data_IF_548220949711
#
_entry.id   IF_548220949711
#
_cell.length_a   1.000
_cell.length_b   1.000
_cell.length_c   1.000
_cell.angle_alpha   90.00
_cell.angle_beta   90.00
_cell.angle_gamma   90.00
#
_symmetry.space_group_name_H-M   'P 1'
#
loop_
_entity.id
_entity.type
_entity.pdbx_description
1 polymer ?
#
# COMPACT_ATOMS: atom_id res chain seq x y z
N UNK A 1 2.91 -3.07 4.30
CA UNK A 1 1.77 -1.66 3.47
C UNK A 1 2.55 -1.34 1.89
N UNK A 2 1.44 -1.44 1.30
CA UNK A 2 2.47 -1.62 -0.58
C UNK A 2 1.96 0.16 -1.16
N UNK A 3 2.64 0.16 -1.96
CA UNK A 3 2.25 1.75 -2.76
C UNK A 3 1.35 2.37 -2.86
N UNK A 4 0.07 1.55 -3.55
CA UNK A 4 -1.08 1.56 -3.85
C UNK A 4 -2.02 2.01 -2.96
N UNK A 5 -1.58 1.27 -1.58
CA UNK A 5 -2.16 1.53 0.10
C UNK A 5 -1.77 3.00 0.54
N UNK A 6 -0.64 3.32 0.06
CA UNK A 6 0.09 4.72 0.52
C UNK A 6 -0.97 5.92 -0.01
N UNK A 7 -0.69 5.82 -1.65
CA UNK A 7 -1.24 6.55 -2.26
C UNK A 7 -2.66 6.61 -1.92
N UNK A 8 -3.58 5.90 -2.02
CA UNK A 8 -4.66 5.78 -1.68
C UNK A 8 -5.09 6.93 0.01
N UNK A 9 -4.21 6.48 0.69
CA UNK A 9 -4.05 6.76 2.25
C UNK A 9 -4.09 8.46 1.61
N UNK A 10 -2.87 8.94 0.77
CA UNK A 10 -2.01 9.96 0.73
C UNK A 10 -3.68 11.08 0.35
N UNK A 11 -4.41 10.20 -0.50
CA UNK A 11 -5.33 11.40 -1.52
C UNK A 11 -6.57 11.42 -0.54
N UNK A 12 -6.83 10.34 0.13
CA UNK A 12 -8.02 9.87 1.18
C UNK A 12 -7.69 11.52 1.87
N UNK A 13 -6.89 11.68 3.09
CA UNK A 13 -6.27 12.37 4.08
C UNK A 13 -6.34 14.30 3.11
N UNK A 14 -5.69 13.59 2.02
CA UNK A 14 -5.13 15.08 1.03
C UNK A 14 -6.71 16.24 0.70
N UNK A 15 -7.34 15.05 0.84
CA UNK A 15 -9.01 15.52 0.70
C UNK A 15 -9.30 16.60 2.01
N UNK A 16 -9.00 16.69 2.65
CA UNK A 16 -9.13 17.35 4.14
C UNK A 16 -8.52 18.92 3.94
N UNK A 17 -7.20 18.57 3.26
CA UNK A 17 -5.98 20.06 3.28
C UNK A 17 -7.28 20.96 2.02
N UNK A 18 -7.11 21.78 2.91
CA UNK A 18 -7.97 23.28 2.15
C UNK A 18 -7.25 24.04 1.36
N UNK A 19 -6.05 23.96 1.29
CA UNK A 19 -4.88 24.35 0.20
C UNK A 19 -5.08 23.36 -0.62
N UNK A 20 -5.04 23.26 -2.42
CA UNK A 20 -4.69 22.16 -2.98
C UNK A 20 -3.39 22.61 -3.66
N UNK A 21 -2.84 23.42 -4.28
CA UNK A 21 -1.79 23.52 -4.08
C UNK A 21 -0.90 22.97 -3.25
N UNK A 22 -0.96 23.30 -2.09
CA UNK A 22 -0.33 22.58 -0.67
C UNK A 22 -0.23 20.94 -0.83
N UNK A 23 -1.77 20.43 -1.13
CA UNK A 23 -1.79 19.24 -0.87
C UNK A 23 -1.35 18.37 -2.00
N UNK A 24 -1.10 19.13 -3.75
CA UNK A 24 -0.22 18.62 -4.90
C UNK A 24 0.93 18.44 -4.41
N UNK A 25 1.79 19.36 -3.70
CA UNK A 25 3.00 19.50 -3.64
C UNK A 25 3.41 18.15 -2.67
N UNK A 26 2.88 17.86 -1.45
CA UNK A 26 2.62 16.52 -0.58
C UNK A 26 2.36 15.84 -1.60
N UNK A 27 1.48 15.44 -2.32
CA UNK A 27 1.35 14.53 -3.33
C UNK A 27 2.63 13.96 -4.03
N UNK A 28 3.08 15.22 -4.77
CA UNK A 28 3.96 15.24 -5.62
C UNK A 28 5.57 14.55 -4.62
N UNK A 29 5.81 15.40 -3.49
CA UNK A 29 7.02 14.69 -2.46
C UNK A 29 6.84 13.07 -2.44
N UNK A 30 5.75 12.70 -1.99
CA UNK A 30 5.25 11.34 -1.81
C UNK A 30 5.82 10.52 -2.84
N UNK A 31 5.26 11.09 -4.23
CA UNK A 31 5.60 10.00 -5.67
C UNK A 31 7.24 9.88 -5.52
N UNK A 32 8.14 10.86 -5.26
CA UNK A 32 9.19 11.56 -5.36
C UNK A 32 9.77 10.30 -4.36
N UNK A 33 9.47 10.21 -3.02
CA UNK A 33 9.92 9.25 -1.64
C UNK A 33 9.48 7.53 -2.18
N UNK A 34 8.65 7.38 -2.86
CA UNK A 34 8.52 6.20 -3.19
C UNK A 34 9.71 5.91 -4.25
N UNK A 35 10.80 6.47 -4.97
CA UNK A 35 11.58 6.37 -5.93
C UNK A 35 13.03 6.33 -5.26
N UNK A 36 12.93 5.97 -3.64
CA UNK A 36 14.28 5.98 -3.18
C UNK A 36 14.78 4.62 -3.05
N UNK A 37 16.11 5.06 -3.64
CA UNK A 37 16.68 3.54 -4.30
C UNK A 37 17.68 2.81 -2.80
N UNK A 38 17.44 3.48 -1.84
CA UNK A 38 18.22 2.74 0.12
C UNK A 38 17.72 3.14 0.98
N UNK A 39 17.46 2.23 1.74
CA UNK A 39 16.31 2.36 3.17
C UNK A 39 17.12 3.87 3.82
N UNK A 40 18.37 4.07 3.93
CA UNK A 40 18.77 5.32 4.34
C UNK A 40 18.27 6.77 3.74
N UNK A 41 18.57 6.38 2.47
CA UNK A 41 17.81 7.90 1.75
C UNK A 41 16.48 7.87 1.87
N UNK A 42 15.36 6.76 1.60
CA UNK A 42 14.16 7.16 2.27
C UNK A 42 13.55 6.93 3.66
N UNK A 43 14.16 6.90 5.10
CA UNK A 43 14.33 7.22 5.94
C UNK A 43 14.72 8.64 6.16
N UNK A 44 15.99 9.17 5.45
CA UNK A 44 16.38 10.74 5.33
C UNK A 44 15.23 11.98 4.72
N UNK A 45 14.78 11.09 3.78
CA UNK A 45 13.46 12.04 3.16
C UNK A 45 12.10 12.07 3.71
N UNK A 46 11.94 10.57 3.90
CA UNK A 46 10.63 10.72 5.18
C UNK A 46 11.06 11.24 6.16
N UNK A 47 12.27 11.37 6.90
CA UNK A 47 11.88 12.21 7.97
C UNK A 47 11.89 13.90 8.00
N UNK A 48 12.59 14.09 6.66
CA UNK A 48 12.54 15.58 6.29
C UNK A 48 11.32 16.24 6.16
N UNK A 49 10.71 14.97 5.31
CA UNK A 49 9.40 15.32 4.84
C UNK A 49 8.09 15.49 6.19
N UNK A 50 8.09 14.55 7.57
CA UNK A 50 7.54 14.52 8.67
C UNK A 50 7.56 15.79 8.65
N UNK A 51 9.06 16.48 8.86
CA UNK A 51 8.98 17.64 9.66
C UNK A 51 8.61 18.59 8.92
N UNK A 52 8.49 18.82 7.96
CA UNK A 52 8.34 19.96 7.14
C UNK A 52 6.83 20.18 6.82
N UNK A 53 5.98 19.17 6.97
CA UNK A 53 4.67 19.20 7.76
C UNK A 53 3.99 19.11 9.09
N UNK A 54 4.73 18.46 10.00
CA UNK A 54 4.58 18.17 11.35
C UNK A 54 3.51 19.47 11.95
N UNK A 55 3.97 21.02 11.42
CA UNK A 55 3.41 21.92 11.96
C UNK A 55 2.15 22.51 11.07
N UNK A 56 1.50 21.50 10.55
CA UNK A 56 -0.15 21.65 9.99
C UNK A 56 -0.63 20.38 10.25
N UNK A 57 -1.64 20.90 11.36
CA UNK A 57 -2.54 19.57 12.58
C UNK A 57 -3.66 18.84 11.60
N UNK A 58 -3.56 18.79 10.06
CA UNK A 58 -4.29 18.32 9.15
C UNK A 58 -3.65 17.80 8.54
N UNK A 59 -2.14 17.77 8.76
CA UNK A 59 -0.85 16.63 7.84
C UNK A 59 -0.05 15.98 8.95
N UNK A 60 -0.57 16.13 10.34
CA UNK A 60 0.09 15.60 11.37
C UNK A 60 -0.41 13.88 11.61
N UNK A 61 -1.72 13.88 11.11
CA UNK A 61 -2.58 12.54 11.20
C UNK A 61 -1.50 11.06 9.71
N UNK A 62 -1.09 12.50 8.88
CA UNK A 62 -0.34 12.00 7.50
C UNK A 62 1.18 11.32 7.72
N UNK A 63 1.63 11.72 8.89
CA UNK A 63 2.79 11.65 8.68
C UNK A 63 3.42 10.10 9.67
N UNK A 64 2.53 9.50 10.44
CA UNK A 64 2.47 8.13 10.93
C UNK A 64 2.70 6.75 10.08
N UNK A 65 2.27 7.37 8.46
CA UNK A 65 2.35 6.26 7.29
C UNK A 65 3.57 6.30 7.28
N UNK A 66 4.30 7.45 6.89
CA UNK A 66 5.69 7.32 6.44
C UNK A 66 6.47 6.44 7.12
N UNK A 67 6.54 6.32 8.62
CA UNK A 67 7.19 5.59 9.26
C UNK A 67 7.02 3.91 9.41
N UNK A 68 5.79 3.69 8.35
CA UNK A 68 5.15 2.48 8.83
C UNK A 68 5.62 1.51 6.94
N UNK A 69 7.04 0.93 6.76
CA UNK A 69 7.01 0.23 5.80
C UNK A 69 8.03 -0.11 4.41
N UNK A 70 8.18 -1.09 3.38
CA UNK A 70 8.84 -1.30 2.56
C UNK A 70 8.15 -1.03 1.17
N UNK A 71 7.53 0.17 1.15
CA UNK A 71 6.97 0.64 0.29
C UNK A 71 7.69 1.30 -1.36
N UNK A 72 8.93 1.87 -1.03
CA UNK A 72 9.52 2.41 -2.18
C UNK A 72 10.08 1.38 -2.76
N UNK A 73 10.85 1.72 -4.35
CA UNK A 73 11.07 1.02 -5.16
C UNK A 73 12.67 0.01 -4.86
N UNK A 74 13.50 0.92 -3.61
CA UNK A 74 14.46 0.54 -2.94
C UNK A 74 14.23 -0.40 -2.01
N UNK A 75 13.33 -0.94 -2.03
CA UNK A 75 13.16 -1.86 -0.46
C UNK A 75 13.21 -2.79 -0.85
N UNK A 76 13.02 -3.57 -2.22
CA UNK A 76 12.92 -4.74 -2.47
C UNK A 76 13.26 -4.67 -4.61
N UNK A 77 14.38 -4.91 -4.42
CA UNK A 77 15.02 -4.57 -5.51
C UNK A 77 14.73 -5.67 -6.48
N UNK A 78 13.96 -5.70 -7.92
CA UNK A 78 13.39 -6.48 -8.34
C UNK A 78 11.98 -7.10 -8.29
N UNK A 79 11.57 -6.16 -7.03
CA UNK A 79 10.42 -6.76 -7.17
C UNK A 79 9.22 -5.65 -7.70
N UNK A 80 8.37 -5.40 -8.08
CA UNK A 80 7.91 -4.18 -8.24
C UNK A 80 6.89 -3.80 -7.15
N UNK A 81 6.95 -2.81 -6.91
CA UNK A 81 6.31 -2.12 -5.85
C UNK A 81 4.70 -1.59 -5.86
N UNK A 82 4.23 -2.17 -7.30
CA UNK A 82 3.00 -2.46 -7.53
C UNK A 82 2.25 -3.83 -7.00
N UNK A 83 2.45 -3.94 -6.14
CA UNK A 83 1.77 -5.65 -5.72
C UNK A 83 -0.27 -5.32 -6.15
N UNK A 84 -0.08 -4.14 -6.75
CA UNK A 84 -1.41 -3.94 -8.02
C UNK A 84 -1.98 -4.81 -8.12
N UNK A 85 -1.31 -6.15 -8.80
CA UNK A 85 -1.66 -7.38 -9.55
C UNK A 85 -2.46 -8.40 -8.38
N UNK A 86 -1.92 -8.45 -7.54
CA UNK A 86 -2.34 -9.44 -6.10
C UNK A 86 -3.81 -8.30 -5.55
N UNK A 87 -3.87 -7.23 -5.52
CA UNK A 87 -4.73 -6.87 -4.78
C UNK A 87 -6.09 -6.59 -5.64
N UNK A 88 -5.52 -6.22 -7.07
CA UNK A 88 -6.23 -5.99 -8.06
C UNK A 88 -7.66 -7.53 -7.77
N UNK A 89 -6.38 -8.22 -8.30
CA UNK A 89 -7.31 -10.10 -8.18
C UNK A 89 -7.51 -10.49 -7.11
N UNK A 90 -7.65 -9.72 -5.92
CA UNK A 90 -8.34 -10.09 -4.65
C UNK A 90 -9.15 -9.40 -4.72
N UNK A 91 -9.26 -7.81 -5.02
CA UNK A 91 -10.78 -7.13 -5.26
C UNK A 91 -11.39 -7.24 -6.04
N UNK A 92 -11.47 -7.83 -7.30
CA UNK A 92 -11.92 -8.72 -8.68
C UNK A 92 -12.76 -9.97 -7.43
N UNK A 93 -11.65 -10.86 -7.28
CA UNK A 93 -12.30 -11.75 -6.67
C UNK A 93 -13.70 -11.83 -5.35
N UNK A 94 -12.98 -10.66 -4.28
CA UNK A 94 -14.13 -10.04 -3.31
C UNK A 94 -15.48 -9.49 -4.30
N UNK A 95 -15.39 -9.08 -5.23
CA UNK A 95 -16.16 -8.54 -5.94
C UNK A 95 -17.07 -9.10 -6.59
N UNK A 96 -16.56 -10.28 -7.54
CA UNK A 96 -17.05 -10.86 -8.59
C UNK A 96 -17.57 -12.43 -7.76
N UNK A 97 -17.03 -13.05 -6.46
CA UNK A 97 -16.90 -14.18 -6.38
C UNK A 97 -17.43 -13.93 -4.44
N UNK A 98 -18.04 -13.33 -4.35
CA UNK A 98 -19.10 -12.96 -2.83
C UNK A 98 -19.72 -14.15 -2.55
N UNK A 99 -20.23 -15.48 -3.52
CA UNK A 99 -20.74 -16.40 -2.86
C UNK A 99 -20.14 -17.47 -3.33
N UNK A 100 -19.42 -18.21 -2.42
CA UNK A 100 -19.11 -19.73 -2.39
C UNK A 100 -20.19 -20.56 -2.78
N UNK A 101 -20.02 -20.85 -4.08
CA UNK A 101 -20.52 -21.93 -4.39
C UNK A 101 -18.90 -22.28 -5.53
N UNK A 102 -18.18 -22.97 -4.83
CA UNK A 102 -17.21 -23.87 -5.40
C UNK A 102 -17.04 -23.70 -6.86
N UNK A 103 -15.35 -22.80 -6.56
CA UNK A 103 -14.30 -22.57 -7.80
C UNK A 103 -13.79 -23.41 -7.94
N UNK A 104 -14.14 -24.75 -8.64
CA UNK A 104 -13.37 -25.72 -9.40
C UNK A 104 -12.54 -25.16 -10.47
N UNK A 105 -10.96 -25.34 -10.21
CA UNK A 105 -9.89 -25.49 -10.82
C UNK A 105 -9.46 -26.97 -11.48
N UNK A 106 -9.82 -26.57 -12.77
CA UNK A 106 -9.57 -27.87 -13.53
C UNK A 106 -8.25 -27.69 -13.98
N UNK A 107 -7.39 -28.02 -14.03
CA UNK A 107 -5.62 -28.14 -13.64
C UNK A 107 -5.80 -29.42 -14.04
N UNK A 108 -4.92 -30.32 -15.40
CA UNK A 108 -4.83 -31.59 -15.76
C UNK A 108 -4.79 -32.74 -14.23
N UNK A 109 -5.74 -33.05 -13.86
CA UNK A 109 -5.67 -34.15 -13.10
C UNK A 109 -5.47 -34.17 -11.34
N UNK A 110 -5.85 -32.89 -10.89
CA UNK A 110 -5.74 -32.87 -9.30
C UNK A 110 -6.59 -31.68 -8.84
N UNK A 111 -7.87 -32.40 -7.75
CA UNK A 111 -8.78 -31.36 -7.55
C UNK A 111 -8.01 -31.02 -6.20
N UNK A 112 -7.98 -29.93 -5.96
CA UNK A 112 -7.47 -29.33 -4.57
C UNK A 112 -8.22 -28.23 -4.07
N UNK A 113 -8.74 -29.04 -2.77
CA UNK A 113 -10.20 -28.19 -2.33
C UNK A 113 -9.33 -27.78 -1.10
N UNK A 114 -9.59 -25.97 -0.94
CA UNK A 114 -9.37 -24.79 -0.05
C UNK A 114 -10.20 -24.70 0.78
N UNK A 115 -11.06 -25.25 1.44
CA UNK A 115 -11.32 -24.51 2.66
C UNK A 115 -11.34 -23.51 3.30
N UNK A 116 -11.70 -22.19 3.43
CA UNK A 116 -11.17 -20.85 3.79
C UNK A 116 -12.01 -20.95 5.69
N UNK A 117 -11.20 -21.27 6.21
CA UNK A 117 -11.57 -21.52 7.54
C UNK A 117 -10.52 -22.48 8.66
N UNK A 118 -9.88 -22.96 7.96
CA UNK A 118 -8.88 -23.99 9.26
C UNK A 118 -7.80 -22.81 9.50
N UNK A 119 -7.38 -22.89 11.12
CA UNK A 119 -6.44 -22.23 11.72
C UNK A 119 -5.62 -23.11 11.74
N UNK A 120 -4.19 -23.00 11.38
CA UNK A 120 -3.27 -23.81 11.69
C UNK A 120 -2.68 -23.98 12.86
N UNK A 121 -3.06 -24.58 14.05
CA UNK A 121 -2.64 -24.50 15.11
C UNK A 121 -1.44 -25.62 14.75
N UNK A 122 -0.22 -26.02 14.85
CA UNK A 122 0.69 -26.86 14.79
C UNK A 122 1.38 -27.06 16.01
N UNK A 123 1.21 -28.21 17.22
CA UNK A 123 1.87 -29.02 17.46
C UNK A 123 2.95 -28.92 17.11
#
# INVERSE_FOLDING_TARGET
>A
MCWAHVVRKVRRHGALIKNKDEFLLVEQNIMQLQLSFSDQIFITAANLMINKWKLDKDLEKFTDYFALGFWYEGACILIPSTNNGLESLNGRIKQHYTRLENILFQGDNTIILIRAGDEFYSK
#
